data_IF_139565186166
#
_entry.id   IF_139565186166
#
_cell.length_a   1.000
_cell.length_b   1.000
_cell.length_c   1.000
_cell.angle_alpha   90.00
_cell.angle_beta   90.00
_cell.angle_gamma   90.00
#
_symmetry.space_group_name_H-M   'P 1'
#
loop_
_entity.id
_entity.type
_entity.pdbx_description
1 polymer ?
#
# COMPACT_ATOMS: atom_id res chain seq x y z
N UNK A 1 6.31 -11.69 18.41
CA UNK A 1 6.13 -12.95 17.66
C UNK A 1 4.62 -12.76 16.46
N UNK A 2 5.03 -12.55 15.41
CA UNK A 2 4.16 -12.71 14.16
C UNK A 2 2.94 -13.78 14.22
N UNK A 3 2.20 -12.73 14.71
CA UNK A 3 0.38 -13.15 13.79
C UNK A 3 0.34 -14.03 12.87
N UNK A 4 0.20 -15.08 13.31
CA UNK A 4 -0.57 -16.20 12.52
C UNK A 4 -1.71 -16.26 11.77
N UNK A 5 -1.84 -15.88 10.44
CA UNK A 5 -3.13 -15.53 9.91
C UNK A 5 -3.43 -16.92 9.59
N UNK A 6 -5.03 -17.55 9.40
CA UNK A 6 -5.34 -18.35 9.06
C UNK A 6 -6.10 -18.25 7.32
N UNK A 7 -5.59 -19.10 6.33
CA UNK A 7 -5.42 -19.82 5.14
C UNK A 7 -6.69 -19.18 4.63
N UNK A 8 -7.90 -19.35 5.36
CA UNK A 8 -9.11 -18.76 4.02
C UNK A 8 -10.07 -17.62 4.40
N UNK A 9 -9.76 -17.04 5.43
CA UNK A 9 -10.02 -15.63 6.04
C UNK A 9 -9.70 -14.27 5.75
N UNK A 10 -7.84 -14.27 5.33
CA UNK A 10 -7.65 -13.40 4.10
C UNK A 10 -8.26 -13.42 2.66
N UNK A 11 -7.82 -14.31 1.85
CA UNK A 11 -8.35 -14.87 0.83
C UNK A 11 -9.57 -14.36 0.58
N UNK A 12 -10.75 -14.29 0.97
CA UNK A 12 -11.97 -13.90 0.81
C UNK A 12 -11.81 -12.36 0.75
N UNK A 13 -11.68 -11.74 2.17
CA UNK A 13 -11.93 -10.56 2.73
C UNK A 13 -10.89 -9.52 1.53
N UNK A 14 -9.54 -9.88 1.13
CA UNK A 14 -8.89 -9.29 0.42
C UNK A 14 -9.22 -9.16 -1.29
N UNK A 15 -9.95 -10.40 -1.60
CA UNK A 15 -10.97 -10.74 -2.83
C UNK A 15 -11.24 -9.22 -3.19
N UNK A 16 -12.29 -9.07 -2.03
CA UNK A 16 -13.65 -8.00 -1.78
C UNK A 16 -12.57 -6.53 -1.60
N UNK A 17 -11.90 -6.26 -1.08
CA UNK A 17 -11.44 -5.06 -0.97
C UNK A 17 -10.67 -4.48 -2.54
N UNK A 18 -9.97 -5.64 -2.85
CA UNK A 18 -9.23 -5.11 -4.08
C UNK A 18 -10.25 -5.12 -5.30
N UNK A 19 -11.45 -5.59 -5.41
CA UNK A 19 -12.09 -5.24 -6.19
C UNK A 19 -11.94 -5.73 -7.86
N UNK A 20 -11.41 -6.47 -7.90
CA UNK A 20 -11.00 -7.79 -8.56
C UNK A 20 -12.01 -7.75 -9.51
N UNK A 21 -11.57 -7.77 -11.07
CA UNK A 21 -12.32 -8.40 -12.27
C UNK A 21 -12.30 -9.76 -12.32
N UNK A 22 -10.91 -10.28 -12.80
CA UNK A 22 -10.83 -11.40 -12.75
C UNK A 22 -10.78 -12.69 -11.66
N UNK A 23 -10.56 -13.65 -11.91
CA UNK A 23 -10.14 -14.35 -10.47
C UNK A 23 -8.76 -14.45 -9.97
N UNK A 24 -8.09 -14.37 -9.02
CA UNK A 24 -7.13 -14.11 -8.52
C UNK A 24 -6.97 -15.55 -7.21
N UNK A 25 -5.90 -15.91 -7.92
CA UNK A 25 -5.34 -17.68 -7.03
C UNK A 25 -4.33 -17.15 -6.11
N UNK A 26 -4.91 -17.66 -4.66
CA UNK A 26 -3.96 -17.22 -3.55
C UNK A 26 -3.48 -18.44 -2.29
N UNK A 27 -2.00 -18.36 -2.70
CA UNK A 27 -1.13 -19.75 -2.49
C UNK A 27 -0.35 -19.50 -1.19
N UNK A 28 -0.87 -20.27 -0.25
CA UNK A 28 0.42 -19.52 1.32
C UNK A 28 1.61 -20.57 1.02
N UNK A 29 2.84 -19.95 0.66
CA UNK A 29 4.28 -20.51 0.37
C UNK A 29 4.91 -20.41 1.98
N UNK A 30 4.67 -19.60 2.35
CA UNK A 30 5.57 -19.39 4.17
C UNK A 30 4.27 -19.52 5.49
N UNK A 31 5.07 -19.41 6.34
CA UNK A 31 4.69 -18.60 7.64
C UNK A 31 4.43 -16.92 7.17
N UNK A 32 2.81 -16.66 7.36
CA UNK A 32 2.40 -15.33 7.39
C UNK A 32 3.11 -14.84 5.41
N UNK A 33 3.17 -15.66 4.49
CA UNK A 33 3.76 -15.13 3.32
C UNK A 33 3.25 -16.13 2.28
N UNK A 34 2.59 -14.82 1.91
CA UNK A 34 1.09 -15.31 0.09
C UNK A 34 1.84 -15.33 -1.20
N UNK A 35 1.02 -16.15 -1.81
CA UNK A 35 1.35 -16.03 -3.49
C UNK A 35 -0.01 -15.33 -3.60
N UNK A 36 -0.22 -14.29 -4.66
CA UNK A 36 -1.25 -13.65 -5.37
C UNK A 36 -1.08 -14.14 -6.52
N UNK A 37 -1.61 -14.89 -7.70
CA UNK A 37 -1.56 -15.24 -8.92
C UNK A 37 -2.66 -14.14 -9.56
N UNK A 38 -2.38 -13.31 -10.41
CA UNK A 38 -3.38 -12.52 -11.11
C UNK A 38 -3.67 -13.00 -12.12
N UNK A 39 -5.14 -13.17 -12.82
CA UNK A 39 -5.51 -14.06 -14.49
C UNK A 39 -4.91 -12.46 -15.43
N UNK A 40 -5.10 -11.44 -14.25
CA UNK A 40 -5.25 -9.70 -15.37
C UNK A 40 -4.28 -9.11 -14.77
N UNK A 41 -3.17 -8.49 -15.89
CA UNK A 41 -2.72 -7.90 -15.44
C UNK A 41 -2.90 -6.75 -14.86
N UNK A 42 -4.27 -5.36 -15.37
CA UNK A 42 -4.42 -4.41 -15.01
C UNK A 42 -5.06 -4.59 -13.35
N UNK A 43 -5.70 -6.09 -12.86
CA UNK A 43 -5.97 -6.16 -11.37
C UNK A 43 -4.90 -6.55 -10.88
N UNK A 44 -3.89 -6.68 -11.37
CA UNK A 44 -2.34 -6.49 -10.46
C UNK A 44 -1.85 -5.32 -10.27
N UNK A 45 -1.30 -4.48 -11.24
CA UNK A 45 -1.31 -3.39 -11.00
C UNK A 45 -2.02 -2.09 -10.89
N UNK A 46 -3.29 -2.31 -10.59
CA UNK A 46 -4.63 -1.64 -9.70
C UNK A 46 -4.11 -1.93 -8.31
N UNK A 47 -4.31 -3.46 -7.89
CA UNK A 47 -3.88 -3.73 -6.59
C UNK A 47 -2.25 -3.18 -6.16
N UNK A 48 -1.76 -3.22 -6.98
CA UNK A 48 0.00 -3.06 -6.47
C UNK A 48 -0.23 -1.16 -6.32
N UNK A 49 -0.80 -0.60 -7.23
CA UNK A 49 -0.85 0.90 -7.35
C UNK A 49 -1.87 1.70 -6.35
N UNK A 50 -2.54 0.67 -5.44
CA UNK A 50 -3.98 0.92 -4.18
C UNK A 50 -3.49 1.04 -3.01
N UNK A 51 -1.48 0.43 -2.87
CA UNK A 51 -1.24 -0.11 -1.60
C UNK A 51 -1.23 1.57 -0.78
N UNK A 52 -1.03 1.66 0.67
CA UNK A 52 -0.95 -0.02 1.43
C UNK A 52 -2.59 -0.38 1.85
N UNK A 53 -2.56 -1.59 1.63
CA UNK A 53 -3.79 -2.77 1.57
C UNK A 53 -3.24 -2.66 3.17
N UNK A 54 -4.20 -2.89 4.09
CA UNK A 54 -4.76 -3.23 5.56
C UNK A 54 -5.14 -4.73 5.42
N UNK A 55 -4.67 -5.78 6.28
CA UNK A 55 -5.60 -7.24 6.57
C UNK A 55 -5.51 -7.33 8.28
N UNK A 56 -6.66 -7.18 8.80
CA UNK A 56 -7.01 -7.61 9.89
C UNK A 56 -6.01 -6.41 11.02
N UNK A 57 -5.85 -5.11 10.46
CA UNK A 57 -5.38 -4.18 11.42
C UNK A 57 -3.41 -4.27 11.06
N UNK A 58 -3.36 -5.32 10.17
CA UNK A 58 -1.85 -5.05 9.81
C UNK A 58 -1.62 -4.42 8.78
N UNK A 59 -0.15 -4.50 7.76
CA UNK A 59 -0.50 -3.93 6.41
C UNK A 59 0.47 -5.19 5.56
N UNK A 60 -0.10 -5.30 4.74
CA UNK A 60 0.04 -6.08 3.96
C UNK A 60 1.30 -5.62 2.80
N UNK A 61 2.48 -6.11 2.99
CA UNK A 61 3.86 -5.70 2.31
C UNK A 61 3.05 -6.72 1.06
N UNK A 62 3.56 -5.52 -0.11
CA UNK A 62 3.17 -6.61 -1.34
C UNK A 62 4.19 -6.12 -2.68
N UNK A 63 5.34 -7.13 -3.10
CA UNK A 63 6.18 -7.03 -4.28
C UNK A 63 5.63 -7.52 -5.06
N UNK A 64 6.56 -7.32 -6.27
CA UNK A 64 6.38 -8.51 -7.32
C UNK A 64 7.51 -9.55 -7.46
N UNK A 65 6.74 -10.69 -7.75
CA UNK A 65 7.73 -11.66 -7.72
C UNK A 65 8.49 -12.36 -9.37
N UNK A 66 9.35 -11.98 -9.30
CA UNK A 66 10.30 -12.11 -10.79
C UNK A 66 10.15 -13.93 -10.98
N UNK A 67 10.50 -14.21 -12.21
CA UNK A 67 10.14 -15.51 -12.70
C UNK A 67 11.26 -16.08 -11.84
N UNK A 68 12.67 -16.16 -11.85
CA UNK A 68 13.77 -16.70 -11.29
C UNK A 68 13.85 -16.57 -9.51
N UNK A 69 13.22 -15.61 -8.95
CA UNK A 69 13.16 -15.76 -7.94
C UNK A 69 11.70 -16.74 -6.75
N UNK A 70 12.72 -18.05 -5.60
CA UNK A 70 11.70 -18.56 -5.54
C UNK A 70 11.11 -17.82 -4.29
N UNK A 71 9.53 -18.25 -4.27
CA UNK A 71 8.84 -17.24 -3.46
C UNK A 71 9.14 -16.96 -1.81
N UNK A 72 9.92 -17.78 -1.35
CA UNK A 72 9.90 -18.06 0.22
C UNK A 72 11.71 -16.94 0.13
N UNK A 73 12.09 -16.79 -0.92
CA UNK A 73 13.52 -15.95 -0.75
C UNK A 73 13.13 -14.38 -1.25
N UNK A 74 12.08 -14.12 -1.08
CA UNK A 74 11.45 -12.65 -1.41
C UNK A 74 11.49 -11.74 0.07
N UNK A 75 12.28 -10.75 -0.19
CA UNK A 75 12.55 -9.89 0.77
C UNK A 75 11.40 -8.98 0.45
N UNK A 76 10.70 -8.90 1.69
CA UNK A 76 9.36 -7.82 2.38
C UNK A 76 9.42 -7.06 3.09
N UNK A 77 10.36 -5.24 2.97
CA UNK A 77 10.63 -4.62 3.95
C UNK A 77 10.41 -3.56 3.62
N UNK A 78 9.75 -3.24 3.08
CA UNK A 78 8.96 -1.83 2.25
C UNK A 78 7.84 -1.83 1.57
N UNK A 79 7.01 -0.49 2.24
CA UNK A 79 5.65 -0.30 1.47
C UNK A 79 5.44 0.81 1.25
N UNK A 80 4.22 1.56 0.25
CA UNK A 80 4.32 2.58 0.21
C UNK A 80 2.68 2.87 0.78
N UNK A 81 2.99 4.16 1.87
CA UNK A 81 2.00 4.60 2.47
C UNK A 81 1.84 6.00 2.10
N UNK A 82 0.55 6.60 2.17
CA UNK A 82 -0.21 7.71 2.21
C UNK A 82 -0.25 8.13 3.28
N UNK A 83 0.68 9.40 3.63
CA UNK A 83 0.75 10.32 5.02
C UNK A 83 -0.34 11.44 4.58
N UNK A 84 -1.12 11.48 5.40
CA UNK A 84 -1.65 13.10 6.00
C UNK A 84 -1.29 13.94 7.05
N UNK A 85 -0.66 15.65 5.77
CA UNK A 85 -0.13 16.25 7.36
C UNK A 85 -1.38 17.39 7.35
N UNK A 86 -1.45 17.15 8.60
CA UNK A 86 -2.66 18.47 8.84
C UNK A 86 -1.94 19.79 9.70
N UNK A 87 -2.21 20.24 9.81
CA UNK A 87 -2.29 21.88 10.69
C UNK A 87 -0.86 22.58 10.22
N UNK A 88 -0.55 22.50 8.60
CA UNK A 88 0.46 23.26 7.84
C UNK A 88 -0.42 24.27 7.88
N UNK A 89 0.32 25.36 7.85
CA UNK A 89 0.09 26.83 7.87
C UNK A 89 -0.17 27.20 6.20
N UNK A 90 -1.14 27.58 5.99
CA UNK A 90 -1.65 28.53 4.71
C UNK A 90 -0.31 28.80 3.77
N UNK A 91 0.88 29.82 4.44
CA UNK A 91 1.31 30.06 3.33
C UNK A 91 3.00 29.00 3.39
N UNK A 92 2.81 27.60 3.73
CA UNK A 92 3.83 26.22 4.20
C UNK A 92 3.22 25.39 2.95
N UNK A 93 1.52 25.78 2.67
CA UNK A 93 1.42 24.50 1.85
C UNK A 93 1.54 24.62 0.45
N UNK A 94 2.90 24.00 0.30
CA UNK A 94 3.61 23.63 -1.12
C UNK A 94 4.28 22.23 -1.25
N UNK A 95 4.17 22.21 -2.24
CA UNK A 95 5.05 20.90 -2.47
C UNK A 95 6.68 20.78 -2.16
N UNK A 96 7.14 21.94 -2.36
CA UNK A 96 8.46 22.52 -1.45
C UNK A 96 8.55 21.89 -0.17
N UNK A 97 7.94 22.18 0.72
CA UNK A 97 7.09 21.84 2.60
C UNK A 97 6.83 20.32 2.25
N UNK A 98 5.99 19.61 1.30
CA UNK A 98 5.98 17.94 1.52
C UNK A 98 7.18 17.42 1.16
N UNK A 99 8.12 17.84 0.33
CA UNK A 99 9.10 17.43 0.14
C UNK A 99 10.27 17.68 1.65
N UNK A 100 10.08 18.36 2.18
CA UNK A 100 11.05 18.72 3.34
C UNK A 100 10.62 17.93 4.48
N UNK A 101 8.76 17.76 4.47
CA UNK A 101 8.44 16.88 5.29
C UNK A 101 8.61 15.37 5.26
N UNK A 102 8.71 14.75 3.78
CA UNK A 102 9.04 13.93 3.51
C UNK A 102 10.21 13.17 3.76
N UNK A 103 11.31 13.75 3.39
CA UNK A 103 12.99 13.37 3.84
C UNK A 103 12.92 13.15 4.96
N UNK A 104 12.19 13.19 5.74
CA UNK A 104 12.22 12.82 7.52
C UNK A 104 11.71 11.51 7.88
N UNK A 105 10.41 10.73 7.07
CA UNK A 105 9.81 10.26 7.47
C UNK A 105 10.37 8.54 6.10
N UNK A 106 10.99 8.93 5.04
CA UNK A 106 10.89 7.95 4.40
C UNK A 106 11.48 8.44 2.80
N UNK A 107 11.28 7.17 1.98
CA UNK A 107 11.87 7.51 0.02
C UNK A 107 10.03 8.38 -0.07
N UNK A 108 10.19 9.53 -1.23
CA UNK A 108 9.59 9.88 -1.29
C UNK A 108 9.10 9.39 -3.16
N UNK A 109 7.94 9.16 -3.10
CA UNK A 109 6.72 8.51 -4.45
C UNK A 109 6.47 9.96 -4.97
N UNK A 110 5.76 10.17 -4.12
CA UNK A 110 4.90 11.50 -4.97
C UNK A 110 4.13 12.76 -3.92
N UNK A 111 4.21 13.90 -4.09
CA UNK A 111 3.43 14.71 -3.03
C UNK A 111 2.12 15.40 -3.72
N UNK A 112 1.11 15.64 -3.01
CA UNK A 112 0.12 16.12 -3.79
C UNK A 112 -0.61 17.02 -2.94
N UNK A 113 -0.77 18.51 -3.02
CA UNK A 113 -1.20 19.53 -2.63
C UNK A 113 -2.46 19.66 -2.73
N UNK A 114 -3.41 19.66 -1.53
CA UNK A 114 -4.99 19.70 -1.45
C UNK A 114 -5.45 21.30 -1.53
N UNK A 115 -5.67 22.03 -2.18
CA UNK A 115 -6.26 23.07 -0.93
C UNK A 115 -7.56 23.02 -0.99
N UNK A 116 -7.95 23.41 0.76
CA UNK A 116 -9.04 23.88 1.40
C UNK A 116 -9.82 24.90 0.96
N UNK A 117 -11.48 24.86 0.99
CA UNK A 117 -11.76 26.39 1.52
C UNK A 117 -11.58 26.51 2.79
N UNK A 118 -11.90 27.89 3.15
CA UNK A 118 -11.90 28.67 4.12
C UNK A 118 -12.34 28.55 5.46
N UNK A 119 -12.80 27.11 5.43
CA UNK A 119 -13.19 26.61 6.66
C UNK A 119 -13.26 25.44 6.74
N UNK A 120 -12.49 24.03 5.43
CA UNK A 120 -12.50 23.00 5.08
C UNK A 120 -10.83 22.15 5.32
N UNK A 121 -10.53 21.14 5.87
CA UNK A 121 -9.51 20.06 5.96
C UNK A 121 -8.37 20.31 4.79
N UNK A 122 -7.69 21.55 4.96
CA UNK A 122 -6.61 21.40 4.53
C UNK A 122 -5.67 20.61 4.79
N UNK A 123 -4.66 19.84 4.12
CA UNK A 123 -3.51 18.58 4.04
C UNK A 123 -3.19 18.43 3.00
N UNK A 124 -1.62 18.05 3.37
CA UNK A 124 -0.48 18.02 2.33
C UNK A 124 -1.04 16.55 2.56
N UNK A 125 -0.89 15.62 1.03
CA UNK A 125 -0.56 14.21 0.92
C UNK A 125 0.67 14.00 0.35
N UNK A 126 0.97 13.30 1.06
CA UNK A 126 2.58 12.43 0.61
C UNK A 126 1.94 11.25 0.60
#
# INVERSE_FOLDING_TARGET
>A
MAKKFNKETPTNTMKTLWSIRFRVTIREVGSNLFLFMFNNEEDRLKVQKSCPWLFDKHVLLLDKLDLETHPVTISLYKDFLWVRVYGVSFLCLSEKVGKIIDETIGDLEEVVVIPGKKDDNQHLKL
#
